data_IF_031338017185
#
_entry.id   IF_031338017185
#
_cell.length_a   1.000
_cell.length_b   1.000
_cell.length_c   1.000
_cell.angle_alpha   90.00
_cell.angle_beta   90.00
_cell.angle_gamma   90.00
#
_symmetry.space_group_name_H-M   'P 1'
#
loop_
_entity.id
_entity.type
_entity.pdbx_description
1 polymer ?
#
# COMPACT_ATOMS: atom_id res chain seq x y z
N UNK A 1 -23.21 17.78 -7.51
CA UNK A 1 -21.30 17.65 -7.13
C UNK A 1 -20.64 17.17 -7.59
N UNK A 2 -19.53 17.72 -7.97
CA UNK A 2 -18.64 17.90 -8.79
C UNK A 2 -17.77 16.40 -8.54
N UNK A 3 -17.03 16.03 -9.12
CA UNK A 3 -15.92 14.94 -8.83
C UNK A 3 -14.65 15.08 -7.82
N UNK A 4 -14.28 16.65 -7.79
CA UNK A 4 -13.34 16.96 -6.85
C UNK A 4 -14.26 17.20 -5.40
N UNK A 5 -15.46 17.42 -5.24
CA UNK A 5 -16.08 17.47 -4.25
C UNK A 5 -16.69 16.20 -3.63
N UNK A 6 -16.67 15.10 -4.20
CA UNK A 6 -17.06 13.64 -4.27
C UNK A 6 -15.74 13.36 -3.33
N UNK A 7 -14.23 13.71 -4.03
CA UNK A 7 -13.28 13.09 -3.57
C UNK A 7 -12.71 13.43 -2.47
N UNK A 8 -12.94 14.81 -2.09
CA UNK A 8 -13.10 15.26 -1.02
C UNK A 8 -13.69 14.96 0.55
N UNK A 9 -15.38 14.65 0.08
CA UNK A 9 -15.84 14.32 1.28
C UNK A 9 -15.19 13.11 1.35
N UNK A 10 -15.32 11.90 0.58
CA UNK A 10 -14.61 10.56 0.93
C UNK A 10 -13.30 10.57 1.31
N UNK A 11 -12.20 11.61 1.17
CA UNK A 11 -10.96 11.80 1.76
C UNK A 11 -11.57 12.57 3.55
N UNK A 12 -12.30 13.24 3.71
CA UNK A 12 -12.38 13.73 5.27
C UNK A 12 -13.41 12.67 5.95
N UNK A 13 -14.21 11.79 4.91
CA UNK A 13 -14.57 10.62 5.79
C UNK A 13 -14.19 9.48 6.02
N UNK A 14 -13.15 8.97 5.32
CA UNK A 14 -12.18 8.31 5.24
C UNK A 14 -10.77 8.13 5.94
N UNK A 15 -10.36 9.77 5.73
CA UNK A 15 -8.82 10.35 6.72
C UNK A 15 -8.69 8.85 7.55
N UNK A 16 -7.26 8.65 6.90
CA UNK A 16 -6.37 7.71 8.05
C UNK A 16 -5.33 8.67 9.54
N UNK A 17 -5.65 9.79 9.13
CA UNK A 17 -5.22 10.86 10.31
C UNK A 17 -6.17 10.70 11.66
N UNK A 18 -7.55 10.80 10.91
CA UNK A 18 -8.60 10.60 12.19
C UNK A 18 -8.66 9.26 12.75
N UNK A 19 -7.96 8.02 12.32
CA UNK A 19 -7.69 6.55 12.80
C UNK A 19 -7.55 6.62 14.03
N UNK A 20 -7.73 6.08 15.32
CA UNK A 20 -7.07 6.02 16.77
C UNK A 20 -5.86 5.09 16.48
N UNK A 21 -5.49 4.48 15.80
CA UNK A 21 -3.75 4.07 15.13
C UNK A 21 -3.35 4.86 15.07
N UNK A 22 -3.68 6.30 14.04
CA UNK A 22 -2.42 7.05 13.96
C UNK A 22 -2.74 8.56 14.55
N UNK A 23 -4.03 8.75 15.44
CA UNK A 23 -4.08 9.39 16.54
C UNK A 23 -2.73 8.74 17.65
N UNK A 24 -2.76 7.62 18.11
CA UNK A 24 -1.70 7.30 18.94
C UNK A 24 -0.52 7.40 18.76
N UNK A 25 0.01 6.83 17.75
CA UNK A 25 1.07 7.31 17.11
C UNK A 25 1.65 8.52 16.56
N UNK A 26 0.75 9.77 16.22
CA UNK A 26 1.20 11.01 16.79
C UNK A 26 1.44 11.54 18.09
N UNK A 27 0.63 10.95 19.20
CA UNK A 27 0.52 11.44 20.51
C UNK A 27 1.89 10.20 21.01
N UNK A 28 2.61 9.36 20.19
CA UNK A 28 3.89 8.41 20.89
C UNK A 28 3.53 7.13 22.06
N UNK A 29 1.88 7.12 21.89
CA UNK A 29 1.11 5.80 22.49
C UNK A 29 1.71 4.64 22.12
N UNK A 30 1.75 4.65 20.58
CA UNK A 30 2.13 2.77 20.72
C UNK A 30 3.12 2.44 21.07
N UNK A 31 2.88 0.87 21.16
CA UNK A 31 3.59 -0.29 22.08
C UNK A 31 4.11 -0.58 20.70
N UNK A 32 5.81 -1.43 21.24
CA UNK A 32 6.57 -2.23 20.24
C UNK A 32 5.49 -3.36 19.50
N UNK A 33 4.86 -4.05 20.85
CA UNK A 33 4.30 -5.06 19.71
C UNK A 33 3.00 -4.85 18.61
N UNK A 34 2.41 -3.18 19.16
CA UNK A 34 1.38 -2.80 18.32
C UNK A 34 2.34 -1.97 16.98
N UNK A 35 3.64 -1.83 16.79
CA UNK A 35 4.47 -1.54 15.56
C UNK A 35 4.17 -2.76 14.80
N UNK A 36 5.15 -3.72 15.53
CA UNK A 36 5.22 -4.96 15.26
C UNK A 36 4.61 -5.73 14.30
N UNK A 37 3.32 -5.70 15.03
CA UNK A 37 1.97 -6.23 14.45
C UNK A 37 1.80 -5.17 12.81
N UNK A 38 1.72 -3.95 13.00
CA UNK A 38 1.54 -3.04 11.72
C UNK A 38 2.48 -3.49 11.01
N UNK A 39 4.11 -3.36 11.21
CA UNK A 39 4.49 -4.02 10.41
C UNK A 39 4.35 -5.15 9.30
N UNK A 40 3.88 -6.15 9.48
CA UNK A 40 3.37 -7.44 9.51
C UNK A 40 2.49 -7.24 7.87
N UNK A 41 1.74 -6.53 8.90
CA UNK A 41 0.42 -6.44 8.00
C UNK A 41 0.66 -5.24 6.90
N UNK A 42 1.26 -4.36 7.10
CA UNK A 42 1.74 -3.22 5.98
C UNK A 42 2.59 -3.91 5.17
N UNK A 43 3.05 -4.58 5.48
CA UNK A 43 4.33 -5.40 4.55
C UNK A 43 3.73 -6.12 3.20
N UNK A 44 2.06 -6.84 3.78
CA UNK A 44 1.27 -6.98 2.68
C UNK A 44 1.04 -6.47 1.46
N UNK A 45 0.92 -4.84 2.03
CA UNK A 45 0.83 -3.92 0.59
C UNK A 45 2.24 -4.16 0.02
N UNK A 46 3.06 -3.29 0.72
CA UNK A 46 4.47 -3.21 0.15
C UNK A 46 5.06 -3.85 -0.47
N UNK A 47 4.93 -5.11 -0.44
CA UNK A 47 5.45 -6.39 -1.54
C UNK A 47 4.28 -6.42 -2.35
N UNK A 48 3.27 -5.98 -2.75
CA UNK A 48 2.38 -6.20 -3.68
C UNK A 48 2.06 -5.22 -4.58
N UNK A 49 2.45 -3.89 -3.87
CA UNK A 49 2.23 -2.47 -4.83
C UNK A 49 2.89 -2.53 -6.44
N UNK A 50 4.55 -3.22 -6.29
CA UNK A 50 5.25 -2.95 -7.42
C UNK A 50 4.47 -4.35 -8.57
N UNK A 51 4.05 -5.21 -7.76
CA UNK A 51 3.19 -6.01 -9.16
C UNK A 51 1.82 -5.54 -9.59
N UNK A 52 0.99 -4.92 -8.97
CA UNK A 52 0.07 -3.96 -8.83
C UNK A 52 0.56 -3.10 -10.41
N UNK A 53 1.51 -2.45 -10.23
CA UNK A 53 1.84 -1.60 -11.75
C UNK A 53 2.16 -2.29 -12.80
N UNK A 54 1.92 -3.66 -12.67
CA UNK A 54 2.43 -4.39 -13.99
C UNK A 54 1.09 -4.18 -15.30
N UNK A 55 0.37 -5.14 -14.98
CA UNK A 55 -0.96 -4.37 -15.59
C UNK A 55 -1.61 -2.85 -16.48
N UNK A 56 -1.13 -1.92 -15.33
CA UNK A 56 -0.84 -0.27 -15.91
C UNK A 56 -0.29 -0.18 -16.62
N UNK A 57 1.37 -0.97 -16.47
CA UNK A 57 2.35 -0.17 -17.32
C UNK A 57 2.36 -1.08 -18.46
N UNK A 58 1.83 -2.42 -18.79
CA UNK A 58 1.75 -2.78 -20.19
C UNK A 58 -0.01 -2.54 -20.93
N UNK A 59 -0.71 -1.59 -19.98
CA UNK A 59 -1.53 -1.26 -20.93
C UNK A 59 -1.48 0.54 -21.26
N UNK A 60 -0.48 1.16 -20.81
CA UNK A 60 -0.19 2.50 -20.28
C UNK A 60 0.43 3.20 -22.15
N UNK A 61 -0.24 4.59 -22.31
CA UNK A 61 0.36 5.08 -23.16
C UNK A 61 1.91 5.33 -23.57
N UNK A 62 2.63 5.14 -24.35
CA UNK A 62 4.04 5.24 -24.31
C UNK A 62 4.61 7.20 -23.72
N UNK A 63 4.24 7.66 -23.93
CA UNK A 63 4.01 8.99 -23.12
C UNK A 63 4.40 9.27 -21.91
N UNK A 64 4.18 7.81 -20.98
CA UNK A 64 3.50 7.78 -19.51
C UNK A 64 4.34 6.35 -19.00
N UNK A 65 5.30 5.36 -20.05
CA UNK A 65 5.62 4.13 -19.23
C UNK A 65 7.13 4.69 -18.58
N UNK A 66 7.75 5.24 -19.27
CA UNK A 66 9.49 5.71 -18.55
C UNK A 66 8.59 5.84 -17.03
N UNK A 67 7.86 7.06 -17.01
CA UNK A 67 7.46 7.64 -15.19
C UNK A 67 6.76 6.46 -14.84
N UNK A 68 5.76 5.74 -15.24
CA UNK A 68 5.79 4.90 -14.20
C UNK A 68 6.39 3.70 -14.10
N UNK A 69 7.30 3.06 -15.07
CA UNK A 69 8.16 2.13 -14.75
C UNK A 69 9.63 2.65 -13.88
N UNK A 70 9.89 3.61 -13.64
CA UNK A 70 10.39 4.37 -12.84
C UNK A 70 9.76 4.29 -11.22
N UNK A 71 8.55 4.79 -11.08
CA UNK A 71 7.59 4.56 -10.12
C UNK A 71 8.03 3.40 -9.44
N UNK A 72 7.53 2.32 -10.22
CA UNK A 72 7.63 0.68 -9.91
C UNK A 72 8.69 0.27 -9.37
N UNK A 73 10.15 0.30 -10.04
CA UNK A 73 11.53 0.55 -9.36
C UNK A 73 10.96 0.72 -7.72
N UNK A 74 10.98 2.43 -7.83
CA UNK A 74 10.93 2.85 -6.62
C UNK A 74 10.33 2.53 -5.43
N UNK A 75 9.00 2.02 -5.78
CA UNK A 75 8.07 1.04 -4.92
C UNK A 75 8.57 -0.10 -4.74
N UNK A 76 9.29 -0.86 -5.09
CA UNK A 76 10.28 -2.13 -5.09
C UNK A 76 11.12 -1.84 -4.43
N UNK A 77 11.64 -0.81 -4.51
CA UNK A 77 13.40 -0.68 -3.63
C UNK A 77 12.68 -0.01 -1.77
N UNK A 78 11.32 -0.14 -1.78
CA UNK A 78 11.04 -0.20 -0.39
C UNK A 78 10.82 -1.08 0.54
N UNK A 79 10.72 -2.37 -0.12
CA UNK A 79 10.67 -3.54 0.40
C UNK A 79 11.78 -4.00 1.07
N UNK A 80 13.14 -3.64 0.89
CA UNK A 80 14.35 -4.09 1.69
C UNK A 80 14.11 -2.95 2.99
N UNK A 81 14.21 -1.83 3.02
CA UNK A 81 13.80 -0.87 4.19
C UNK A 81 12.41 -1.33 5.28
N UNK A 82 11.92 -1.54 4.14
CA UNK A 82 10.70 -2.18 5.25
C UNK A 82 11.18 -3.77 5.96
N UNK A 83 11.61 -4.53 5.30
CA UNK A 83 12.36 -5.38 5.92
C UNK A 83 13.06 -5.57 7.36
N UNK A 84 14.05 -4.51 7.06
CA UNK A 84 14.93 -3.95 8.20
C UNK A 84 14.03 -3.02 9.35
N UNK A 85 12.99 -2.51 8.73
CA UNK A 85 12.17 -1.47 10.11
C UNK A 85 11.54 -3.08 10.62
N UNK A 86 11.21 -3.66 10.24
CA UNK A 86 10.38 -4.79 10.61
C UNK A 86 11.36 -6.06 11.61
N UNK A 87 12.61 -6.07 11.33
CA UNK A 87 13.98 -6.34 11.85
C UNK A 87 14.03 -5.53 13.07
N UNK A 88 14.15 -4.46 13.25
CA UNK A 88 14.49 -3.97 14.49
C UNK A 88 13.45 -3.60 15.38
N UNK A 89 12.24 -4.14 14.72
CA UNK A 89 10.97 -4.78 15.62
C UNK A 89 11.04 -5.97 16.59
N UNK A 90 11.98 -6.96 16.22
CA UNK A 90 11.84 -8.45 16.32
C UNK A 90 11.51 -9.14 15.77
N UNK A 91 11.22 -8.89 14.47
CA UNK A 91 10.97 -9.62 13.01
C UNK A 91 11.76 -10.00 12.49
N UNK A 92 11.71 -11.88 12.20
CA UNK A 92 12.78 -12.10 11.40
C UNK A 92 12.51 -12.03 9.86
N UNK A 93 13.10 -11.54 8.85
CA UNK A 93 12.88 -11.87 7.60
C UNK A 93 12.08 -13.05 6.98
N UNK A 94 12.10 -14.40 7.21
CA UNK A 94 11.32 -15.45 7.11
C UNK A 94 9.93 -15.61 8.20
N UNK A 95 9.82 -14.97 8.94
CA UNK A 95 8.73 -14.68 9.95
C UNK A 95 7.89 -13.59 9.22
N UNK A 96 8.42 -12.14 8.51
CA UNK A 96 7.73 -11.57 7.61
C UNK A 96 7.01 -11.65 6.07
N UNK A 97 8.03 -12.92 5.79
CA UNK A 97 7.37 -13.04 4.37
C UNK A 97 6.99 -14.25 4.28
N UNK A 98 6.56 -15.11 5.60
CA UNK A 98 5.93 -16.32 5.69
C UNK A 98 4.27 -15.82 6.15
N UNK A 99 4.63 -14.41 6.60
CA UNK A 99 3.24 -14.13 7.47
C UNK A 99 2.30 -13.73 6.22
N UNK A 100 1.08 -14.06 6.48
CA UNK A 100 -0.32 -13.73 5.44
C UNK A 100 -1.43 -13.22 5.31
N UNK A 101 -1.15 -12.19 6.86
CA UNK A 101 -1.92 -11.18 7.55
C UNK A 101 -3.23 -11.76 7.51
N UNK A 102 -4.06 -10.88 8.19
CA UNK A 102 -5.09 -10.71 8.78
C UNK A 102 -6.52 -11.01 7.26
N UNK A 103 -7.48 -11.11 7.61
CA UNK A 103 -8.49 -11.65 6.63
C UNK A 103 -8.84 -10.35 5.80
N UNK A 104 -9.32 -8.78 6.99
CA UNK A 104 -8.56 -7.64 6.53
C UNK A 104 -7.92 -7.11 5.33
N UNK A 105 -6.76 -7.44 5.66
CA UNK A 105 -5.92 -7.13 5.07
C UNK A 105 -5.85 -7.84 3.60
N UNK A 106 -5.68 -9.19 3.74
CA UNK A 106 -6.03 -9.89 2.25
C UNK A 106 -7.06 -9.96 1.19
N UNK A 107 -7.83 -9.53 2.06
CA UNK A 107 -9.28 -8.73 1.20
C UNK A 107 -9.15 -7.47 0.39
N UNK A 108 -8.40 -6.82 1.06
CA UNK A 108 -8.03 -5.44 0.74
C UNK A 108 -6.49 -5.23 -0.37
N UNK A 109 -6.02 -6.29 0.10
CA UNK A 109 -4.78 -6.22 -0.99
C UNK A 109 -5.41 -7.28 -2.61
N UNK A 110 -6.36 -7.64 -2.12
CA UNK A 110 -7.03 -8.70 -3.35
C UNK A 110 -7.89 -7.64 -4.24
N UNK A 111 -8.32 -6.94 -3.36
CA UNK A 111 -9.56 -6.03 -4.41
C UNK A 111 -8.74 -5.19 -4.82
N UNK A 112 -7.68 -4.01 -4.22
CA UNK A 112 -6.48 -3.66 -5.14
C UNK A 112 -6.09 -4.29 -6.20
N UNK A 113 -5.67 -5.41 -6.12
CA UNK A 113 -5.03 -6.32 -7.55
C UNK A 113 -6.37 -6.45 -8.23
N UNK A 114 -7.77 -6.77 -8.02
CA UNK A 114 -8.31 -7.09 -9.03
C UNK A 114 -8.83 -5.94 -9.53
N UNK A 115 -8.77 -4.45 -9.17
CA UNK A 115 -8.79 -3.19 -9.56
C UNK A 115 -8.19 -3.07 -10.71
N UNK A 116 -6.74 -2.80 -9.56
CA UNK A 116 -5.65 -2.50 -11.09
C UNK A 116 -5.77 -3.29 -12.00
N UNK A 117 -5.65 -4.57 -11.99
CA UNK A 117 -6.05 -5.64 -13.55
C UNK A 117 -6.96 -5.20 -14.65
N UNK A 118 -8.07 -4.15 -13.63
CA UNK A 118 -9.01 -3.77 -15.05
C UNK A 118 -8.98 -2.25 -15.53
N UNK A 119 -7.92 -1.53 -15.17
CA UNK A 119 -7.50 -0.33 -16.07
C UNK A 119 -7.84 -0.53 -17.03
N UNK A 120 -7.85 0.22 -17.42
CA UNK A 120 -8.74 0.39 -19.05
C UNK A 120 -8.16 2.26 -19.38
N UNK A 121 -7.15 2.21 -20.16
CA UNK A 121 -6.66 3.52 -20.44
C UNK A 121 -7.42 4.13 -21.58
N UNK A 122 -8.14 3.42 -22.17
CA UNK A 122 -8.80 3.93 -23.36
C UNK A 122 -10.03 4.55 -23.56
N UNK A 123 -10.57 4.16 -21.77
CA UNK A 123 -11.70 5.18 -21.12
C UNK A 123 -11.78 6.24 -20.65
N UNK A 124 -10.29 6.33 -20.19
CA UNK A 124 -10.06 7.72 -19.49
C UNK A 124 -9.51 8.67 -20.40
N UNK A 125 -9.34 8.15 -21.89
CA UNK A 125 -8.24 9.48 -22.29
C UNK A 125 -9.87 10.20 -23.14
#
# INVERSE_FOLDING_TARGET
MNLIQRIDEIIEERSLLKHPFYEMWSDGKLTQESLAGYSKEYFQLVKAVPEFMTPIIQQAPNSVITELTENQQEVSDHIKPWISFAGELGISEEELISYSGLDKTIKAVSDLDQLMSKVDYDKFA
#
